data_IF_605814160355
#
_entry.id   IF_605814160355
#
_cell.length_a   1.000
_cell.length_b   1.000
_cell.length_c   1.000
_cell.angle_alpha   90.00
_cell.angle_beta   90.00
_cell.angle_gamma   90.00
#
_symmetry.space_group_name_H-M   'P 1'
#
loop_
_entity.id
_entity.type
_entity.pdbx_description
1 polymer ?
#
# COMPACT_ATOMS: atom_id res chain seq x y z
N UNK A 1 31.35 4.43 36.14
CA UNK A 1 31.43 3.44 35.54
C UNK A 1 29.94 3.13 35.05
N UNK A 2 28.47 3.76 36.02
CA UNK A 2 27.38 4.38 35.74
C UNK A 2 27.56 5.37 34.52
N UNK A 3 27.76 6.48 34.79
CA UNK A 3 27.19 7.57 33.99
C UNK A 3 27.30 7.13 32.36
N UNK A 4 28.36 6.29 32.07
CA UNK A 4 28.69 5.84 30.27
C UNK A 4 27.52 5.25 29.98
N UNK A 5 26.84 3.87 30.83
CA UNK A 5 25.60 3.74 30.56
C UNK A 5 24.87 4.29 30.67
N UNK A 6 24.39 5.51 30.86
CA UNK A 6 23.25 6.39 31.03
C UNK A 6 23.12 7.11 29.63
N UNK A 7 24.19 7.65 29.09
CA UNK A 7 24.28 8.50 27.84
C UNK A 7 24.21 7.40 26.44
N UNK A 8 24.60 6.37 26.55
CA UNK A 8 23.91 5.29 25.64
C UNK A 8 22.87 5.02 25.37
N UNK A 9 22.05 4.92 26.13
CA UNK A 9 20.44 4.70 25.89
C UNK A 9 19.69 5.87 24.69
N UNK A 10 19.66 7.30 24.95
CA UNK A 10 19.05 7.62 24.08
C UNK A 10 19.84 7.71 22.69
N UNK A 11 20.89 7.20 22.18
CA UNK A 11 21.57 6.75 21.01
C UNK A 11 20.95 5.57 20.36
N UNK A 12 20.11 4.54 21.01
CA UNK A 12 19.35 3.47 19.85
C UNK A 12 17.91 3.58 19.88
N UNK A 13 17.15 4.77 20.01
CA UNK A 13 15.96 5.53 19.76
C UNK A 13 15.78 6.38 18.31
N UNK A 14 16.60 6.03 17.41
CA UNK A 14 16.30 6.81 16.24
C UNK A 14 16.58 5.87 15.00
N UNK A 15 16.50 4.51 15.14
CA UNK A 15 16.08 3.35 13.88
C UNK A 15 14.69 3.49 14.04
N UNK A 16 13.77 4.35 13.08
CA UNK A 16 12.93 4.07 12.00
C UNK A 16 12.74 3.27 11.23
N UNK A 17 12.83 1.68 10.94
CA UNK A 17 12.79 0.72 9.95
C UNK A 17 11.69 0.93 9.39
N UNK A 18 10.94 1.61 9.45
CA UNK A 18 9.79 1.47 8.83
C UNK A 18 9.54 2.20 7.31
N UNK A 19 9.58 1.52 6.64
CA UNK A 19 9.17 2.05 5.06
C UNK A 19 7.84 2.44 4.74
N UNK A 20 7.83 3.87 4.76
CA UNK A 20 6.59 4.78 4.44
C UNK A 20 6.63 4.87 3.03
N UNK A 21 5.16 4.72 2.44
CA UNK A 21 4.71 5.06 1.13
C UNK A 21 3.90 6.13 1.12
N UNK A 22 3.98 6.86 0.17
CA UNK A 22 2.92 7.83 -0.46
C UNK A 22 1.45 7.78 -1.17
N UNK A 23 0.84 7.84 -0.02
CA UNK A 23 -0.55 7.25 -0.96
C UNK A 23 -1.37 9.06 -1.20
N UNK A 24 -2.14 8.96 -2.47
CA UNK A 24 -3.20 10.45 -2.86
C UNK A 24 -4.16 9.27 -3.83
N UNK A 25 -5.16 10.61 -3.79
CA UNK A 25 -5.40 11.42 -2.44
C UNK A 25 -5.66 9.58 -1.30
N UNK A 26 -6.20 11.01 -0.44
CA UNK A 26 -5.98 10.62 1.31
C UNK A 26 -7.23 10.00 1.32
N UNK A 27 -8.07 10.51 1.15
CA UNK A 27 -9.65 10.68 1.16
C UNK A 27 -10.15 10.25 -0.61
N UNK A 28 -11.01 9.80 -0.98
CA UNK A 28 -11.66 9.94 -1.89
C UNK A 28 -13.46 9.12 -1.92
N UNK A 29 -14.02 10.17 -2.42
CA UNK A 29 -15.52 9.61 -2.28
C UNK A 29 -16.12 9.90 -3.74
N UNK A 30 -16.66 8.73 -4.05
CA UNK A 30 -17.11 8.76 -5.63
C UNK A 30 -18.64 8.21 -5.35
N UNK A 31 -19.97 8.71 -6.68
CA UNK A 31 -20.36 7.62 -6.90
C UNK A 31 -20.87 6.33 -7.34
N UNK A 32 -21.56 5.39 -6.61
CA UNK A 32 -22.08 4.04 -6.68
C UNK A 32 -21.52 4.01 -8.53
N UNK A 33 -21.08 2.98 -9.04
CA UNK A 33 -20.77 2.32 -10.06
C UNK A 33 -19.52 2.89 -10.71
N UNK A 34 -19.31 3.64 -10.11
CA UNK A 34 -18.27 4.93 -10.81
C UNK A 34 -16.93 4.03 -10.00
N UNK A 35 -15.54 4.51 -10.95
CA UNK A 35 -14.33 3.50 -10.91
C UNK A 35 -13.53 4.70 -9.55
N UNK A 36 -12.63 4.55 -8.96
CA UNK A 36 -12.06 5.21 -8.52
C UNK A 36 -10.31 4.70 -8.75
N UNK A 37 -9.33 5.92 -8.54
CA UNK A 37 -7.80 5.37 -8.33
C UNK A 37 -7.00 6.16 -7.47
N UNK A 38 -6.40 5.49 -6.73
CA UNK A 38 -4.95 6.04 -5.80
C UNK A 38 -3.87 5.41 -5.91
N UNK A 39 -3.23 6.37 -6.14
CA UNK A 39 -1.44 6.78 -6.06
C UNK A 39 -1.28 5.81 -4.80
N UNK A 40 0.48 5.25 -5.25
CA UNK A 40 1.21 5.07 -4.23
C UNK A 40 2.66 5.18 -5.18
N UNK A 41 3.41 5.79 -4.05
CA UNK A 41 4.81 6.09 -3.99
C UNK A 41 5.72 5.26 -3.33
N UNK A 42 6.14 4.43 -3.84
CA UNK A 42 7.42 3.46 -2.78
C UNK A 42 8.74 4.02 -2.21
N UNK A 43 8.89 5.24 -2.40
CA UNK A 43 9.89 6.21 -2.23
C UNK A 43 11.33 5.61 -2.86
N UNK A 44 11.32 4.62 -2.81
CA UNK A 44 12.74 3.87 -3.19
C UNK A 44 12.10 2.18 -3.56
N UNK A 45 12.71 1.51 -4.82
CA UNK A 45 12.90 0.46 -5.73
C UNK A 45 13.18 -0.32 -5.18
N UNK A 46 12.79 -1.29 -4.58
CA UNK A 46 13.17 -2.34 -4.06
C UNK A 46 13.28 -4.06 -4.74
N UNK A 47 13.09 -4.15 -5.57
CA UNK A 47 12.90 -5.40 -6.34
C UNK A 47 12.04 -6.21 -5.80
N UNK A 48 11.26 -5.49 -5.21
CA UNK A 48 9.92 -6.61 -4.75
C UNK A 48 8.56 -6.02 -4.81
N UNK A 49 7.31 -7.12 -5.65
CA UNK A 49 6.25 -6.74 -5.62
C UNK A 49 5.68 -5.75 -4.67
N UNK A 50 4.29 -4.63 -4.94
CA UNK A 50 3.59 -4.11 -4.21
C UNK A 50 2.37 -5.35 -3.90
N UNK A 51 1.79 -5.25 -2.30
CA UNK A 51 1.02 -5.39 -2.33
C UNK A 51 -0.10 -4.13 -1.78
N UNK A 52 -1.44 -4.42 -1.90
CA UNK A 52 -2.36 -4.09 -1.47
C UNK A 52 -3.30 -4.57 -0.44
N UNK A 53 -3.52 -3.79 0.56
CA UNK A 53 -4.29 -4.20 1.31
C UNK A 53 -6.01 -3.23 1.77
N UNK A 54 -6.95 -4.05 2.14
CA UNK A 54 -7.77 -3.01 2.48
C UNK A 54 -8.22 -3.27 3.53
N UNK A 55 -8.63 -2.13 4.64
CA UNK A 55 -8.54 -2.49 6.38
C UNK A 55 -9.57 -1.55 6.24
N UNK A 56 -10.81 -2.16 7.50
CA UNK A 56 -11.81 -1.85 7.60
C UNK A 56 -11.33 -1.61 9.21
N UNK A 57 -11.91 -0.32 10.38
CA UNK A 57 -11.38 0.15 11.37
C UNK A 57 -11.62 -0.90 12.57
N UNK A 58 -11.26 -1.54 13.28
CA UNK A 58 -11.42 -2.82 14.13
C UNK A 58 -11.38 -4.30 13.26
N UNK A 59 -11.26 -4.39 11.81
CA UNK A 59 -10.90 -5.43 11.25
C UNK A 59 -9.63 -5.88 11.35
N UNK A 60 -9.17 -7.60 10.87
CA UNK A 60 -7.66 -7.22 9.86
C UNK A 60 -7.60 -7.09 8.67
N UNK A 61 -6.53 -6.68 8.30
CA UNK A 61 -6.34 -6.28 6.94
C UNK A 61 -6.54 -7.61 6.05
N UNK A 62 -7.54 -6.83 4.60
CA UNK A 62 -7.63 -8.14 4.19
C UNK A 62 -6.59 -7.92 2.71
N UNK A 63 -6.29 -8.72 2.52
CA UNK A 63 -5.49 -8.78 0.97
C UNK A 63 -6.25 -8.66 -0.17
N UNK A 64 -6.44 -7.65 -0.70
CA UNK A 64 -6.58 -7.23 -2.26
C UNK A 64 -5.86 -7.72 -3.24
N UNK A 65 -4.96 -7.57 -3.56
CA UNK A 65 -3.76 -8.18 -4.91
C UNK A 65 -1.96 -7.87 -4.80
N UNK A 66 -1.47 -8.78 -5.15
CA UNK A 66 -0.32 -8.55 -5.44
C UNK A 66 0.22 -7.80 -6.90
N UNK A 67 1.30 -6.73 -7.19
CA UNK A 67 1.19 -6.09 -8.22
C UNK A 67 3.30 -6.00 -8.43
N UNK A 68 3.50 -6.49 -9.72
CA UNK A 68 4.81 -5.94 -9.87
C UNK A 68 5.18 -4.76 -10.99
N UNK A 69 5.71 -3.76 -10.93
CA UNK A 69 5.85 -2.88 -11.64
C UNK A 69 6.00 -3.26 -13.43
N UNK A 70 6.29 -4.30 -13.82
CA UNK A 70 6.85 -4.70 -15.33
C UNK A 70 5.70 -5.90 -15.40
N UNK A 71 4.64 -6.08 -14.81
CA UNK A 71 3.52 -7.24 -15.25
C UNK A 71 2.73 -6.35 -15.68
N UNK A 72 1.64 -7.26 -16.77
CA UNK A 72 0.41 -6.48 -17.44
C UNK A 72 -0.63 -6.35 -16.52
N UNK A 73 -0.38 -7.33 -15.68
CA UNK A 73 -1.65 -7.33 -14.77
C UNK A 73 -1.42 -7.93 -13.31
N UNK A 74 -2.13 -7.68 -12.02
CA UNK A 74 -1.89 -8.35 -10.76
C UNK A 74 -1.52 -9.93 -11.27
N UNK A 75 -0.58 -10.15 -9.85
CA UNK A 75 -0.17 -11.85 -10.30
C UNK A 75 -0.89 -12.69 -9.02
N UNK A 76 -2.10 -12.22 -8.49
CA UNK A 76 -2.93 -12.91 -7.30
C UNK A 76 -3.72 -12.32 -6.60
N UNK A 77 -4.85 -12.25 -6.41
CA UNK A 77 -5.96 -11.49 -5.64
C UNK A 77 -6.19 -11.96 -4.32
N UNK A 78 -6.85 -11.64 -3.34
CA UNK A 78 -7.34 -12.39 -1.97
C UNK A 78 -8.53 -12.86 -2.66
N UNK A 79 -9.06 -13.98 -1.38
CA UNK A 79 -9.89 -14.57 -1.72
C UNK A 79 -11.67 -13.80 -2.60
N UNK A 80 -11.81 -12.70 -1.87
CA UNK A 80 -12.85 -11.91 -1.92
C UNK A 80 -12.73 -10.55 -3.26
N UNK A 81 -11.32 -10.94 -3.48
CA UNK A 81 -11.31 -9.70 -4.22
C UNK A 81 -11.13 -10.57 -5.92
N UNK A 82 -11.39 -9.93 -7.09
CA UNK A 82 -10.89 -9.63 -8.32
C UNK A 82 -10.57 -9.12 -9.25
N UNK A 83 -9.75 -9.41 -10.78
CA UNK A 83 -9.62 -8.32 -11.64
C UNK A 83 -10.88 -7.81 -11.99
N UNK A 84 -12.46 -8.07 -11.75
CA UNK A 84 -13.32 -7.45 -12.29
C UNK A 84 -13.35 -5.82 -11.56
N UNK A 85 -13.02 -5.92 -10.19
CA UNK A 85 -13.44 -4.86 -9.45
C UNK A 85 -11.59 -4.26 -9.06
N UNK A 86 -10.46 -4.82 -9.12
CA UNK A 86 -9.81 -4.47 -8.46
C UNK A 86 -8.57 -4.79 -9.45
N UNK A 87 -7.72 -3.96 -10.14
CA UNK A 87 -6.32 -3.54 -10.58
C UNK A 87 -5.46 -2.87 -10.00
N UNK A 88 -4.00 -3.04 -10.47
CA UNK A 88 -2.89 -2.05 -10.53
C UNK A 88 -2.41 -2.01 -11.61
N UNK A 89 -1.34 -0.97 -11.36
CA UNK A 89 -0.65 -0.48 -12.23
C UNK A 89 0.73 -0.13 -12.61
N UNK A 90 1.33 0.20 -12.69
CA UNK A 90 2.74 1.25 -12.53
C UNK A 90 2.87 2.25 -13.59
N UNK A 91 3.64 3.19 -13.37
CA UNK A 91 4.11 4.38 -14.43
C UNK A 91 5.66 4.08 -14.08
N UNK A 92 6.20 3.98 -13.29
CA UNK A 92 7.36 3.70 -12.96
C UNK A 92 7.95 2.50 -11.70
N UNK A 93 8.94 2.02 -11.66
CA UNK A 93 9.34 0.96 -10.51
C UNK A 93 8.81 1.22 -8.90
N UNK A 94 8.24 2.68 -8.73
CA UNK A 94 8.25 3.47 -7.72
C UNK A 94 7.25 4.09 -7.50
N UNK A 95 6.16 4.17 -8.59
CA UNK A 95 5.17 4.82 -8.66
C UNK A 95 3.76 3.63 -9.29
N UNK A 96 3.14 3.21 -7.86
CA UNK A 96 1.56 2.29 -8.71
C UNK A 96 0.65 3.09 -8.22
N UNK A 97 -0.57 2.33 -8.82
CA UNK A 97 -1.59 2.84 -9.06
C UNK A 97 -2.86 1.67 -8.95
N UNK A 98 -3.44 1.84 -7.75
CA UNK A 98 -4.41 0.52 -7.42
C UNK A 98 -5.53 1.29 -8.12
N UNK A 99 -6.54 0.64 -8.92
CA UNK A 99 -8.06 1.18 -8.86
C UNK A 99 -9.17 0.04 -9.03
N UNK A 100 -9.97 0.70 -8.05
CA UNK A 100 -11.19 0.05 -7.88
C UNK A 100 -12.36 0.38 -8.84
N UNK A 101 -12.83 -0.55 -9.70
CA UNK A 101 -13.94 -0.22 -10.75
C UNK A 101 -15.48 -0.65 -9.99
N UNK A 102 -16.50 -0.13 -10.50
CA UNK A 102 -18.01 0.07 -9.47
C UNK A 102 -17.77 0.00 -8.22
N UNK A 103 -17.66 1.03 -7.84
CA UNK A 103 -17.74 1.46 -6.54
C UNK A 103 -19.14 0.81 -5.60
N UNK A 104 -18.84 0.40 -4.81
CA UNK A 104 -20.49 0.05 -4.03
C UNK A 104 -20.06 0.67 -2.44
N UNK A 105 -21.45 0.97 -1.79
CA UNK A 105 -22.04 1.26 -0.51
C UNK A 105 -21.24 0.22 0.20
N UNK A 106 -20.22 0.18 1.51
CA UNK A 106 -19.81 -0.15 2.62
C UNK A 106 -20.49 -1.15 3.25
#
# INVERSE_FOLDING_TARGET
>A
MLLTVCALLPALALVSSHKVVTQKPSVITEDKGKSVSMDCNIAKYESNSVYWYKQIPQEAPQFVLKFHYSNSAPDKYGDNFSSARFTSKASSNIDYQLIISNVEVG
#
